data_IF_550446820537
#
_entry.id   IF_550446820537
#
_cell.length_a   1.000
_cell.length_b   1.000
_cell.length_c   1.000
_cell.angle_alpha   90.00
_cell.angle_beta   90.00
_cell.angle_gamma   90.00
#
_symmetry.space_group_name_H-M   'P 1'
#
loop_
_entity.id
_entity.type
_entity.pdbx_description
1 polymer ?
#
# COMPACT_ATOMS: atom_id res chain seq x y z
N UNK A 1 13.07 17.96 -36.24
CA UNK A 1 13.85 18.82 -35.32
C UNK A 1 14.76 17.42 -34.77
N UNK A 2 15.23 17.48 -34.99
CA UNK A 2 16.63 16.04 -34.37
C UNK A 2 16.47 15.75 -32.98
N UNK A 3 15.99 14.57 -32.74
CA UNK A 3 15.39 13.57 -31.15
C UNK A 3 16.63 13.36 -30.46
N UNK A 4 17.67 14.35 -30.10
CA UNK A 4 19.30 14.38 -29.34
C UNK A 4 18.98 14.42 -27.66
N UNK A 5 18.22 12.55 -27.55
CA UNK A 5 17.63 12.78 -26.01
C UNK A 5 18.43 11.40 -25.48
N UNK A 6 19.29 10.36 -26.49
CA UNK A 6 19.96 9.65 -26.34
C UNK A 6 21.65 10.13 -25.33
N UNK A 7 21.87 9.63 -24.29
CA UNK A 7 23.55 9.33 -23.96
C UNK A 7 23.57 7.79 -23.83
N UNK A 8 24.40 7.42 -24.28
CA UNK A 8 25.06 6.38 -24.24
C UNK A 8 26.09 6.24 -22.66
N UNK A 9 26.15 5.33 -22.26
CA UNK A 9 26.67 5.46 -20.95
C UNK A 9 27.93 4.33 -21.74
N UNK A 10 28.74 4.21 -20.55
CA UNK A 10 30.42 3.20 -20.91
C UNK A 10 30.10 1.65 -21.28
N UNK A 11 28.42 1.43 -21.50
CA UNK A 11 28.23 0.19 -21.20
C UNK A 11 27.13 -0.20 -22.87
N UNK A 12 26.96 1.18 -23.48
CA UNK A 12 26.40 0.60 -24.71
C UNK A 12 24.68 0.39 -24.03
N UNK A 13 23.92 1.18 -23.61
CA UNK A 13 22.81 0.79 -23.06
C UNK A 13 21.90 2.02 -23.59
N UNK A 14 21.24 1.76 -24.22
CA UNK A 14 20.04 2.96 -24.30
C UNK A 14 19.22 3.08 -23.05
N UNK A 15 19.34 4.47 -22.26
CA UNK A 15 17.99 4.39 -21.46
C UNK A 15 17.35 5.31 -21.74
N UNK A 16 16.13 5.87 -21.67
CA UNK A 16 15.23 6.87 -21.59
C UNK A 16 15.15 7.43 -20.74
N UNK A 17 15.24 8.65 -20.46
CA UNK A 17 15.15 9.37 -19.06
C UNK A 17 13.93 9.80 -19.46
N UNK A 18 13.14 9.55 -18.21
CA UNK A 18 11.63 9.87 -18.09
C UNK A 18 11.65 10.97 -17.11
N UNK A 19 13.13 11.57 -16.72
CA UNK A 19 13.00 13.25 -15.82
C UNK A 19 12.01 13.78 -16.48
N UNK A 20 10.71 14.08 -16.08
CA UNK A 20 10.04 15.95 -16.10
C UNK A 20 11.06 16.58 -15.51
N UNK A 21 11.22 17.43 -16.32
CA UNK A 21 12.02 19.06 -16.04
C UNK A 21 11.65 19.48 -14.50
N UNK A 22 11.62 19.20 -13.62
CA UNK A 22 11.02 20.61 -12.68
C UNK A 22 11.52 22.15 -13.20
N UNK A 23 10.15 22.80 -13.63
CA UNK A 23 10.68 24.10 -13.50
C UNK A 23 11.05 24.27 -12.09
N UNK A 24 12.27 24.88 -12.13
CA UNK A 24 12.73 25.09 -10.63
C UNK A 24 12.08 26.45 -10.13
N UNK A 25 11.39 25.74 -8.85
CA UNK A 25 10.99 26.93 -7.67
C UNK A 25 11.92 27.61 -6.97
N UNK A 26 13.12 27.41 -7.32
CA UNK A 26 14.74 28.56 -7.07
C UNK A 26 13.93 30.21 -7.27
N UNK A 27 13.30 30.76 -6.27
CA UNK A 27 12.90 31.78 -6.37
C UNK A 27 11.76 31.87 -5.37
N UNK A 28 11.95 32.11 -4.13
CA UNK A 28 10.98 32.82 -3.01
C UNK A 28 11.23 32.60 -2.11
N UNK A 29 12.56 32.52 -1.81
CA UNK A 29 13.12 32.40 -0.13
C UNK A 29 13.00 34.18 -0.01
N UNK A 30 12.28 34.64 0.39
CA UNK A 30 12.34 35.70 2.01
C UNK A 30 10.88 36.14 1.84
N UNK A 31 10.56 36.60 3.51
CA UNK A 31 9.83 37.50 4.30
C UNK A 31 8.51 37.01 4.18
N UNK A 32 7.95 37.11 5.38
CA UNK A 32 7.66 37.34 6.94
C UNK A 32 7.52 37.05 7.86
N UNK A 33 7.64 37.28 9.21
CA UNK A 33 6.65 36.69 10.89
C UNK A 33 5.54 35.94 10.93
N UNK A 34 5.98 34.79 11.31
CA UNK A 34 4.55 33.94 12.00
C UNK A 34 3.35 34.46 12.30
N UNK A 35 1.81 34.57 12.19
CA UNK A 35 1.00 34.67 12.90
C UNK A 35 0.58 33.17 14.23
N UNK A 36 0.10 33.10 14.95
CA UNK A 36 -0.37 32.26 15.36
C UNK A 36 -1.92 31.52 15.18
N UNK A 37 -2.02 30.27 15.25
CA UNK A 37 -3.19 29.87 14.86
C UNK A 37 -3.31 29.38 13.26
N UNK A 38 -2.74 28.01 13.50
CA UNK A 38 -3.45 27.28 12.01
C UNK A 38 -4.23 27.65 10.91
N UNK A 39 -3.94 27.05 9.55
CA UNK A 39 -4.31 26.78 8.23
C UNK A 39 -3.95 25.82 7.70
N UNK A 40 -4.64 24.86 6.92
CA UNK A 40 -4.68 24.09 6.15
C UNK A 40 -4.63 24.69 4.90
N UNK A 41 -4.14 23.76 4.12
CA UNK A 41 -4.05 24.44 2.57
C UNK A 41 -2.62 23.88 1.71
N UNK A 42 -2.83 22.65 1.32
CA UNK A 42 -1.31 22.15 0.59
C UNK A 42 0.14 22.57 1.12
N UNK A 43 0.70 21.68 2.32
CA UNK A 43 1.98 21.28 1.80
C UNK A 43 2.57 20.52 3.18
N UNK A 44 3.42 19.65 3.23
CA UNK A 44 4.19 19.01 4.44
C UNK A 44 5.06 19.88 4.61
N UNK A 45 5.38 21.06 5.38
CA UNK A 45 6.27 21.52 5.38
C UNK A 45 7.20 21.71 6.65
N UNK A 46 7.10 20.68 7.46
CA UNK A 46 7.92 20.13 8.31
C UNK A 46 8.44 18.83 8.24
N UNK A 47 9.40 18.42 8.99
CA UNK A 47 10.14 17.55 9.05
C UNK A 47 9.47 16.26 9.97
N UNK A 48 8.60 17.00 11.47
CA UNK A 48 7.06 16.40 12.18
C UNK A 48 6.40 16.26 11.46
N UNK A 49 5.49 17.23 10.84
CA UNK A 49 4.69 16.51 9.77
C UNK A 49 5.04 15.99 8.17
N UNK A 50 6.02 15.95 8.03
CA UNK A 50 6.21 14.44 6.55
C UNK A 50 5.79 13.50 7.43
N UNK A 51 6.78 13.00 8.93
CA UNK A 51 6.90 11.73 9.45
C UNK A 51 5.46 12.00 10.06
N UNK A 52 4.42 12.05 10.64
CA UNK A 52 3.05 12.56 10.71
C UNK A 52 2.11 11.65 9.63
N UNK A 53 2.28 12.30 7.95
CA UNK A 53 2.36 12.05 6.77
C UNK A 53 2.35 10.54 6.32
N UNK A 54 3.36 10.09 6.71
CA UNK A 54 4.62 8.80 6.48
C UNK A 54 3.69 7.97 7.58
N UNK A 55 3.34 8.32 8.63
CA UNK A 55 2.61 7.16 9.83
C UNK A 55 1.10 7.34 8.76
N UNK A 56 0.72 8.46 8.79
CA UNK A 56 -0.85 8.05 7.76
C UNK A 56 -0.44 7.27 6.51
N UNK A 57 0.49 7.38 5.62
CA UNK A 57 0.90 5.98 4.72
C UNK A 57 1.20 4.59 5.47
N UNK A 58 1.80 4.11 6.32
CA UNK A 58 1.37 3.24 6.93
C UNK A 58 0.36 2.47 7.19
N UNK A 59 -0.55 3.64 7.81
CA UNK A 59 -2.07 3.15 7.82
C UNK A 59 -2.50 3.03 6.46
N UNK A 60 -2.31 3.65 5.70
CA UNK A 60 -2.85 3.80 4.51
C UNK A 60 -2.94 2.31 3.62
N UNK A 61 -1.66 1.57 3.66
CA UNK A 61 -1.67 0.35 3.15
C UNK A 61 -1.89 -0.77 3.99
N UNK A 62 -1.83 -0.58 5.44
CA UNK A 62 -2.17 -1.79 6.23
C UNK A 62 -4.30 -1.60 5.89
N UNK A 63 -4.59 -0.18 5.62
CA UNK A 63 -6.06 0.00 5.77
C UNK A 63 -6.84 -0.81 4.40
N UNK A 64 -5.62 -1.78 3.04
CA UNK A 64 -6.27 -2.47 1.78
C UNK A 64 -5.70 -3.36 2.48
N UNK A 65 -4.57 -4.26 3.22
CA UNK A 65 -4.57 -5.66 3.43
C UNK A 65 -5.52 -6.49 4.10
N UNK A 66 -6.59 -5.96 5.28
CA UNK A 66 -7.63 -6.94 5.59
C UNK A 66 -8.92 -6.95 4.45
N UNK A 67 -9.27 -5.86 4.07
CA UNK A 67 -10.69 -6.36 3.17
C UNK A 67 -10.00 -6.87 1.55
N UNK A 68 -8.86 -6.84 1.06
CA UNK A 68 -7.97 -7.64 0.57
C UNK A 68 -8.00 -9.80 0.97
N UNK A 69 -7.75 -9.48 1.71
CA UNK A 69 -7.27 -10.79 2.66
C UNK A 69 -8.87 -11.40 3.06
N UNK A 70 -9.80 -11.03 3.25
CA UNK A 70 -10.86 -11.25 3.39
C UNK A 70 -11.73 -11.70 2.22
N UNK A 71 -11.26 -10.98 1.07
CA UNK A 71 -11.47 -11.33 0.10
C UNK A 71 -11.15 -12.35 -0.70
N UNK A 72 -9.98 -12.75 -0.77
CA UNK A 72 -9.17 -13.58 -1.01
C UNK A 72 -9.54 -15.04 -0.15
N UNK A 73 -10.03 -14.54 0.88
CA UNK A 73 -10.00 -16.09 1.49
C UNK A 73 -11.46 -16.41 1.44
N UNK A 74 -12.22 -15.74 0.97
CA UNK A 74 -14.01 -15.93 0.61
C UNK A 74 -14.22 -17.20 -0.64
N UNK A 75 -12.93 -16.69 -1.51
CA UNK A 75 -12.77 -17.22 -3.02
C UNK A 75 -12.12 -18.55 -3.53
N UNK A 76 -12.93 -19.13 -3.90
CA UNK A 76 -12.90 -21.01 -4.26
C UNK A 76 -11.64 -20.71 -4.68
N UNK A 77 -10.65 -20.82 -4.71
CA UNK A 77 -9.16 -21.14 -5.61
C UNK A 77 -9.04 -22.13 -6.53
N UNK A 78 -10.03 -22.68 -6.37
CA UNK A 78 -9.63 -23.98 -7.73
C UNK A 78 -10.72 -23.62 -8.98
N UNK A 79 -11.53 -22.59 -8.88
CA UNK A 79 -12.68 -22.26 -9.84
C UNK A 79 -12.29 -20.93 -10.17
N UNK A 80 -11.51 -20.67 -9.44
CA UNK A 80 -11.25 -18.56 -9.59
C UNK A 80 -9.64 -18.34 -9.33
N UNK A 81 -8.61 -19.48 -9.86
CA UNK A 81 -7.34 -19.25 -10.06
C UNK A 81 -6.69 -18.15 -10.13
N UNK A 82 -7.51 -17.34 -11.36
CA UNK A 82 -6.85 -16.14 -11.66
C UNK A 82 -6.99 -14.83 -10.86
N UNK A 83 -8.30 -15.24 -10.69
CA UNK A 83 -8.64 -13.71 -9.45
C UNK A 83 -7.45 -14.03 -8.11
N UNK A 84 -7.55 -15.56 -7.71
CA UNK A 84 -7.03 -15.84 -6.61
C UNK A 84 -5.25 -15.44 -6.81
N UNK A 85 -4.50 -15.87 -7.70
CA UNK A 85 -3.36 -15.10 -8.16
C UNK A 85 -3.12 -13.73 -7.78
N UNK A 86 -3.87 -12.80 -8.47
CA UNK A 86 -4.05 -11.77 -8.89
C UNK A 86 -4.55 -10.84 -7.55
N UNK A 87 -5.12 -11.41 -6.93
CA UNK A 87 -5.45 -10.46 -5.45
C UNK A 87 -4.56 -10.93 -4.88
N UNK A 88 -4.02 -12.20 -4.39
CA UNK A 88 -2.95 -12.36 -3.84
C UNK A 88 -1.23 -11.93 -3.88
N UNK A 89 -1.38 -11.19 -5.25
CA UNK A 89 0.14 -10.52 -5.84
C UNK A 89 -0.32 -9.52 -4.82
N UNK A 90 -1.10 -8.62 -5.14
CA UNK A 90 -1.89 -7.34 -4.63
C UNK A 90 -1.45 -7.29 -3.40
N UNK A 91 -1.97 -8.55 -2.55
CA UNK A 91 -1.97 -8.29 -0.85
C UNK A 91 -0.35 -8.48 -0.73
N UNK A 92 0.55 -8.99 -1.32
CA UNK A 92 2.02 -9.12 -1.01
C UNK A 92 2.67 -8.17 -1.10
N UNK A 93 2.44 -6.99 -2.37
CA UNK A 93 2.66 -5.97 -2.56
C UNK A 93 2.23 -4.65 -1.75
N UNK A 94 1.39 -4.45 -1.13
CA UNK A 94 0.35 -4.03 0.06
C UNK A 94 1.37 -4.25 1.31
N UNK A 95 1.15 -5.29 1.69
CA UNK A 95 2.68 -5.46 2.36
C UNK A 95 3.98 -5.21 2.84
N UNK A 96 4.33 -4.81 1.16
CA UNK A 96 5.38 -4.84 0.83
C UNK A 96 5.73 -3.53 1.02
N UNK A 97 4.69 -2.23 0.51
CA UNK A 97 4.53 -0.88 0.82
C UNK A 97 4.59 -0.50 1.93
N UNK A 98 3.88 -0.92 2.78
CA UNK A 98 3.54 -0.69 4.33
C UNK A 98 5.02 -0.87 5.09
N UNK A 99 5.99 -2.01 4.69
CA UNK A 99 7.25 -2.02 4.96
C UNK A 99 8.04 -1.01 4.05
N UNK A 100 8.16 -0.60 3.46
CA UNK A 100 8.74 0.11 2.78
C UNK A 100 8.63 1.97 3.06
N UNK A 101 7.58 2.10 3.27
CA UNK A 101 7.21 3.61 3.80
C UNK A 101 7.61 3.37 5.66
N UNK A 102 7.83 2.34 6.37
CA UNK A 102 8.45 2.13 7.58
C UNK A 102 9.97 2.37 6.96
N UNK A 103 10.68 1.76 6.34
CA UNK A 103 11.95 1.99 6.04
C UNK A 103 11.96 3.28 5.69
N UNK A 104 11.20 4.73 5.19
CA UNK A 104 11.28 5.76 4.92
C UNK A 104 11.18 6.59 6.09
N UNK A 105 10.01 6.29 6.58
CA UNK A 105 9.96 7.42 8.60
C UNK A 105 11.44 6.89 9.34
N UNK A 106 11.61 5.48 8.99
CA UNK A 106 12.98 5.39 9.72
C UNK A 106 14.17 6.43 9.68
N UNK A 107 14.37 6.23 8.59
CA UNK A 107 15.59 7.15 7.75
C UNK A 107 15.49 8.47 7.85
N UNK A 108 14.12 8.92 8.00
CA UNK A 108 14.12 10.28 8.26
C UNK A 108 14.17 10.79 9.87
N UNK A 109 14.47 9.20 10.37
CA UNK A 109 14.27 9.68 12.24
C UNK A 109 13.05 9.33 13.10
N UNK A 110 12.36 9.22 12.11
CA UNK A 110 10.97 8.41 12.80
C UNK A 110 10.47 7.15 13.15
N UNK A 111 9.52 6.52 13.90
CA UNK A 111 9.28 5.47 14.35
C UNK A 111 7.86 5.09 14.20
N UNK A 112 7.76 3.82 13.48
CA UNK A 112 6.50 3.39 13.09
C UNK A 112 5.88 3.30 13.99
N UNK A 113 4.47 3.31 14.51
CA UNK A 113 3.45 2.51 15.05
C UNK A 113 2.30 1.74 14.69
N UNK A 114 2.81 0.80 14.55
CA UNK A 114 1.78 -0.28 14.32
C UNK A 114 1.07 -1.07 15.05
N UNK A 115 1.31 -0.82 16.24
CA UNK A 115 0.73 -1.91 17.34
C UNK A 115 -0.10 -1.41 18.25
N UNK A 116 -1.12 -0.15 17.84
CA UNK A 116 -1.85 0.70 19.00
C UNK A 116 -3.03 0.60 18.08
N UNK A 117 -4.55 0.88 19.16
CA UNK A 117 -5.80 0.38 18.65
C UNK A 117 -6.06 1.59 17.24
N UNK A 118 -5.62 2.59 17.68
CA UNK A 118 -5.72 3.73 16.67
C UNK A 118 -5.26 3.62 14.90
N UNK A 119 -4.42 2.71 14.78
CA UNK A 119 -3.32 1.84 13.73
C UNK A 119 -4.61 1.46 12.97
N UNK A 120 -5.35 0.24 13.78
CA UNK A 120 -6.57 -0.58 12.94
C UNK A 120 -7.76 0.20 12.81
N UNK A 121 -8.31 0.22 11.62
CA UNK A 121 -9.25 1.18 11.11
C UNK A 121 -10.54 0.45 11.56
N UNK A 122 -11.72 0.93 12.21
CA UNK A 122 -12.92 0.41 12.44
C UNK A 122 -13.79 -0.01 10.95
N UNK A 123 -13.73 -1.41 10.59
CA UNK A 123 -13.96 -1.52 8.69
C UNK A 123 -15.86 -1.21 9.42
N UNK A 124 -16.63 -0.83 8.40
CA UNK A 124 -16.06 -0.11 7.01
C UNK A 124 -15.45 0.95 7.49
N UNK A 125 -14.14 1.49 6.66
CA UNK A 125 -13.65 2.74 7.37
C UNK A 125 -13.03 3.57 5.59
N UNK A 126 -13.21 4.86 5.60
CA UNK A 126 -12.58 5.46 4.41
C UNK A 126 -10.91 5.14 4.51
N UNK A 127 -10.26 5.61 3.65
CA UNK A 127 -9.06 5.73 3.43
C UNK A 127 -8.32 6.90 4.67
N UNK A 128 -7.45 6.40 4.86
CA UNK A 128 -6.56 7.56 6.08
C UNK A 128 -6.39 8.90 5.18
N UNK A 129 -7.00 10.10 5.70
CA UNK A 129 -6.81 11.55 5.04
C UNK A 129 -7.59 11.56 3.45
N UNK A 130 -8.18 10.56 2.95
CA UNK A 130 -8.58 11.12 1.83
C UNK A 130 -9.75 11.73 1.96
N UNK A 131 -10.09 12.07 0.52
CA UNK A 131 -11.76 12.89 0.92
C UNK A 131 -12.68 12.08 1.31
N UNK A 132 -12.99 10.99 1.50
CA UNK A 132 -13.82 10.22 2.34
C UNK A 132 -14.92 9.78 1.68
N UNK A 133 -14.94 10.11 -0.01
CA UNK A 133 -15.59 9.61 -1.12
C UNK A 133 -16.06 8.39 -0.91
N UNK A 134 -15.76 7.22 -0.25
CA UNK A 134 -16.45 5.78 -0.25
C UNK A 134 -15.37 5.48 1.20
N UNK A 135 -16.19 4.07 1.28
CA UNK A 135 -15.58 3.35 2.58
C UNK A 135 -15.18 1.95 2.16
N UNK A 136 -13.91 1.34 2.75
CA UNK A 136 -13.22 0.32 2.28
C UNK A 136 -14.39 -0.84 3.44
N UNK A 137 -15.04 -1.86 2.63
CA UNK A 137 -15.12 -2.76 3.33
C UNK A 137 -14.81 -4.22 3.63
N UNK A 138 -14.91 -4.79 4.79
CA UNK A 138 -14.01 -6.29 4.83
C UNK A 138 -15.67 -7.36 4.20
N UNK A 139 -15.70 -7.45 2.79
CA UNK A 139 -16.64 -7.88 2.34
C UNK A 139 -16.50 -9.79 1.20
N UNK A 140 -17.21 -10.40 1.03
CA UNK A 140 -16.72 -11.72 0.42
C UNK A 140 -16.62 -11.09 -1.45
N UNK A 141 -15.34 -12.05 -1.78
CA UNK A 141 -15.64 -12.06 -3.44
C UNK A 141 -16.69 -11.77 -4.46
N UNK A 142 -16.93 -10.61 -4.80
CA UNK A 142 -18.13 -10.15 -5.59
C UNK A 142 -18.12 -9.53 -6.77
N UNK A 143 -18.83 -8.83 -7.72
CA UNK A 143 -18.04 -7.60 -8.72
C UNK A 143 -18.37 -6.26 -7.77
N UNK A 144 -19.08 -6.38 -6.76
CA UNK A 144 -19.00 -5.56 -5.80
C UNK A 144 -17.49 -4.76 -5.41
N UNK A 145 -17.28 -5.77 -4.90
CA UNK A 145 -16.22 -6.03 -3.74
C UNK A 145 -14.82 -5.17 -4.56
N UNK A 146 -14.92 -6.47 -5.86
CA UNK A 146 -13.81 -5.79 -7.03
C UNK A 146 -13.67 -4.05 -7.26
N UNK A 147 -15.49 -3.61 -7.27
CA UNK A 147 -15.51 -2.28 -7.94
C UNK A 147 -15.03 -1.48 -6.80
N UNK A 148 -14.86 -1.86 -5.83
CA UNK A 148 -14.41 -0.68 -4.59
C UNK A 148 -12.96 -0.67 -4.65
N UNK A 149 -11.83 -2.09 -4.82
CA UNK A 149 -10.54 -2.35 -5.06
C UNK A 149 -10.48 -1.35 -6.17
N UNK A 150 -10.87 -0.97 -7.59
CA UNK A 150 -10.95 -0.03 -8.79
C UNK A 150 -11.11 0.83 -8.20
N UNK A 151 -11.43 1.33 -7.04
CA UNK A 151 -11.79 2.73 -6.89
C UNK A 151 -11.07 3.31 -5.84
N UNK A 152 -10.15 2.03 -5.05
CA UNK A 152 -8.98 2.20 -4.04
C UNK A 152 -7.39 2.23 -5.04
N UNK A 153 -7.49 1.98 -6.10
CA UNK A 153 -6.48 1.83 -6.43
C UNK A 153 -6.83 2.28 -8.28
N UNK A 154 -7.81 3.18 -8.07
CA UNK A 154 -8.04 4.47 -8.89
C UNK A 154 -6.61 5.51 -9.20
N UNK A 155 -6.51 5.25 -10.99
CA UNK A 155 -5.28 6.00 -11.55
C UNK A 155 -5.46 7.27 -11.32
N UNK A 156 -4.84 8.43 -11.01
CA UNK A 156 -4.94 9.96 -10.82
C UNK A 156 -4.66 10.16 -12.03
N UNK A 157 -5.59 11.58 -12.43
CA UNK A 157 -5.23 12.48 -13.67
C UNK A 157 -4.06 12.77 -13.66
N UNK A 158 -3.29 12.75 -14.72
CA UNK A 158 -1.78 12.63 -15.16
C UNK A 158 -1.53 14.61 -15.07
N UNK A 159 -2.75 14.75 -14.67
CA UNK A 159 -2.33 16.89 -14.20
C UNK A 159 -3.08 17.28 -12.95
N UNK A 160 -3.29 15.99 -12.38
CA UNK A 160 -3.57 16.41 -10.59
C UNK A 160 -2.77 16.46 -10.10
N UNK A 161 -2.84 17.79 -9.01
CA UNK A 161 -2.00 18.03 -7.77
C UNK A 161 -1.75 16.78 -6.68
N UNK A 162 -0.19 17.43 -6.49
CA UNK A 162 -0.19 16.52 -5.53
C UNK A 162 -0.76 16.92 -4.23
N UNK A 163 -1.53 15.80 -3.12
CA UNK A 163 -2.61 16.12 -1.88
C UNK A 163 -2.33 15.18 -0.55
N UNK A 164 -1.59 16.31 0.40
CA UNK A 164 -1.71 15.57 1.65
C UNK A 164 -2.66 15.06 2.33
N UNK A 165 -3.89 15.98 2.07
CA UNK A 165 -5.06 15.82 2.81
C UNK A 165 -5.85 15.78 1.56
N UNK A 166 -7.62 15.41 1.98
CA UNK A 166 -8.70 15.18 0.62
C UNK A 166 -8.02 15.03 -0.59
N UNK A 167 -6.94 13.77 -0.70
CA UNK A 167 -6.75 13.26 -1.88
C UNK A 167 -7.41 12.31 -2.59
N UNK A 168 -7.84 12.40 -3.40
CA UNK A 168 -9.10 11.03 -4.58
C UNK A 168 -8.22 9.89 -5.24
N UNK A 169 -7.00 10.31 -4.81
CA UNK A 169 -5.94 9.15 -5.64
C UNK A 169 -4.77 8.73 -4.64
N UNK A 170 -4.44 7.51 -4.40
CA UNK A 170 -3.09 7.34 -3.65
C UNK A 170 -1.75 7.78 -4.19
N UNK A 171 -1.67 7.55 -5.32
CA UNK A 171 -0.80 8.65 -6.33
C UNK A 171 -0.60 10.27 -5.63
N UNK A 172 -1.65 10.75 -4.99
CA UNK A 172 -1.76 12.24 -5.13
C UNK A 172 -1.44 12.84 -3.78
N UNK A 173 -1.24 11.56 -3.32
CA UNK A 173 -1.07 11.28 -1.62
C UNK A 173 0.38 10.84 -1.45
N UNK A 174 0.99 10.26 -2.26
CA UNK A 174 2.42 9.87 -2.30
C UNK A 174 3.33 11.00 -2.65
N UNK A 175 2.44 11.71 -4.16
CA UNK A 175 2.95 12.46 -4.46
C UNK A 175 3.73 13.88 -3.61
N UNK A 176 2.57 14.14 -2.92
CA UNK A 176 2.78 15.21 -2.03
C UNK A 176 3.81 15.17 -1.11
N UNK A 177 3.84 13.70 -0.51
CA UNK A 177 5.02 12.92 0.44
C UNK A 177 6.20 13.47 -0.12
N UNK A 178 6.74 12.80 -1.56
CA UNK A 178 7.83 12.90 -1.89
C UNK A 178 8.24 14.22 -2.45
N UNK A 179 7.37 15.03 -2.54
CA UNK A 179 7.50 16.84 -2.70
C UNK A 179 8.53 17.13 -1.32
N UNK A 180 7.63 16.63 -0.44
CA UNK A 180 7.59 17.49 1.41
C UNK A 180 9.24 16.66 1.51
N UNK A 181 9.54 15.87 1.02
CA UNK A 181 10.93 14.93 0.92
C UNK A 181 11.72 15.56 0.51
N UNK A 182 11.83 16.10 -0.38
CA UNK A 182 12.60 16.54 -1.28
C UNK A 182 13.01 18.37 -0.85
N UNK A 183 11.86 18.68 -0.74
CA UNK A 183 12.37 19.86 0.09
C UNK A 183 12.64 20.80 1.10
N UNK A 184 11.98 19.29 2.45
CA UNK A 184 13.08 19.65 3.02
C UNK A 184 14.68 19.12 3.33
N UNK A 185 15.09 18.03 2.21
CA UNK A 185 15.97 17.95 1.94
C UNK A 185 16.71 19.02 1.58
N UNK A 186 16.58 19.77 0.60
CA UNK A 186 17.12 20.89 0.27
C UNK A 186 17.27 22.25 1.09
N UNK A 187 16.24 21.88 2.22
CA UNK A 187 16.34 23.12 3.24
C UNK A 187 17.25 22.83 4.16
N UNK A 188 17.46 21.26 4.52
CA UNK A 188 18.40 20.77 5.51
C UNK A 188 20.27 21.21 4.79
N UNK A 189 20.09 20.72 3.34
CA UNK A 189 21.01 21.18 2.73
C UNK A 189 21.64 22.42 2.66
N UNK A 190 20.85 23.34 2.70
CA UNK A 190 20.96 25.08 3.12
C UNK A 190 21.44 25.19 4.06
N UNK A 191 20.81 24.57 5.17
CA UNK A 191 21.06 24.75 6.42
C UNK A 191 22.26 24.63 6.82
N UNK A 192 22.71 23.59 6.60
CA UNK A 192 23.64 22.59 7.44
C UNK A 192 24.55 22.18 6.60
N UNK A 193 24.84 22.18 5.35
CA UNK A 193 25.18 21.25 4.01
C UNK A 193 25.46 20.05 4.11
N UNK A 194 24.51 19.32 4.34
CA UNK A 194 24.40 17.43 4.49
C UNK A 194 22.74 17.43 3.71
N UNK A 195 22.61 15.98 3.60
CA UNK A 195 20.98 15.69 3.30
C UNK A 195 20.63 15.50 4.89
N UNK A 196 19.37 15.63 4.64
CA UNK A 196 17.99 15.34 5.73
C UNK A 196 18.28 13.76 5.91
N UNK A 197 18.63 13.03 5.18
CA UNK A 197 18.76 11.27 5.54
C UNK A 197 20.63 11.14 6.47
N UNK A 198 21.57 11.86 6.16
CA UNK A 198 22.45 11.92 7.02
C UNK A 198 22.35 12.10 8.55
N UNK A 199 20.78 12.59 8.99
CA UNK A 199 20.87 13.44 10.49
C UNK A 199 20.45 12.26 11.07
N UNK A 200 20.20 10.89 10.80
CA UNK A 200 19.62 10.52 11.78
C UNK A 200 20.33 9.13 11.48
N UNK A 201 21.86 8.81 11.17
CA UNK A 201 22.62 7.55 11.16
C UNK A 201 22.08 6.63 12.31
N UNK A 202 21.53 6.58 12.93
CA UNK A 202 21.69 5.57 14.28
C UNK A 202 20.19 4.67 13.63
N UNK A 203 19.95 5.24 13.06
CA UNK A 203 17.88 5.09 12.49
C UNK A 203 18.17 3.68 11.13
N UNK A 204 19.74 3.61 10.97
CA UNK A 204 20.14 2.83 9.79
C UNK A 204 19.95 1.21 9.74
N UNK A 205 19.99 0.72 11.17
CA UNK A 205 20.07 -0.62 11.66
C UNK A 205 18.49 -0.54 11.81
N UNK A 206 17.52 0.58 11.59
CA UNK A 206 16.25 -0.08 11.85
C UNK A 206 15.49 -0.25 11.18
N UNK A 207 16.05 -0.22 9.39
CA UNK A 207 15.47 -0.45 8.46
C UNK A 207 15.22 -2.24 8.49
N UNK A 208 14.29 -2.62 7.79
CA UNK A 208 13.80 -4.06 6.94
C UNK A 208 14.92 -4.03 5.95
N UNK A 209 15.39 -4.45 5.10
CA UNK A 209 16.46 -5.26 4.27
C UNK A 209 15.75 -6.01 3.28
N UNK A 210 16.46 -6.00 2.16
CA UNK A 210 15.63 -7.29 1.08
C UNK A 210 16.24 -9.09 1.64
N UNK A 211 17.11 -9.11 2.70
CA UNK A 211 17.59 -10.19 3.31
C UNK A 211 16.47 -10.80 4.56
N UNK A 212 15.93 -9.93 4.61
CA UNK A 212 15.18 -9.56 6.06
C UNK A 212 13.56 -10.01 5.42
N UNK A 213 13.01 -9.85 4.39
CA UNK A 213 12.11 -10.09 3.49
C UNK A 213 11.79 -11.12 2.30
N UNK A 214 11.03 -12.33 2.70
CA UNK A 214 10.58 -12.85 2.02
C UNK A 214 9.28 -13.36 1.27
N UNK A 215 9.15 -12.24 0.14
CA UNK A 215 7.66 -12.46 -0.54
C UNK A 215 8.21 -12.11 -1.93
N UNK A 216 7.18 -12.58 -3.16
CA UNK A 216 7.44 -12.45 -4.53
C UNK A 216 6.64 -11.38 -4.99
N UNK A 217 7.49 -9.99 -5.21
CA UNK A 217 5.44 -9.12 -5.33
C UNK A 217 6.86 -7.35 -5.28
N UNK A 218 8.07 -8.12 -5.83
CA UNK A 218 8.94 -6.47 -5.91
C UNK A 218 9.78 -6.62 -5.05
N UNK A 219 10.60 -5.72 -4.85
CA UNK A 219 12.01 -5.24 -3.75
C UNK A 219 11.95 -4.48 -3.16
N UNK A 220 12.44 -4.67 -1.74
CA UNK A 220 12.79 -3.87 -0.52
C UNK A 220 13.65 -3.13 -1.38
N UNK A 221 13.28 -1.52 -0.89
CA UNK A 221 14.91 -0.93 -1.23
C UNK A 221 15.67 -0.05 0.62
N UNK A 222 16.48 -0.27 0.86
CA UNK A 222 17.28 0.27 1.95
C UNK A 222 17.52 1.85 1.45
N UNK A 223 16.99 2.22 2.29
CA UNK A 223 16.54 4.11 2.20
C UNK A 223 17.74 4.84 2.81
N UNK A 224 18.88 5.32 2.04
CA UNK A 224 19.82 5.96 2.52
C UNK A 224 20.48 7.37 2.09
N UNK A 225 19.35 7.33 0.96
CA UNK A 225 19.85 8.64 0.41
C UNK A 225 18.30 9.01 -0.15
N UNK A 226 18.11 10.83 -0.44
CA UNK A 226 16.62 11.12 -1.12
C UNK A 226 16.51 10.44 -2.24
N UNK A 227 17.38 10.24 -3.06
CA UNK A 227 17.42 8.95 -3.93
C UNK A 227 16.36 7.33 -3.82
N UNK A 228 17.15 6.92 -2.95
CA UNK A 228 16.63 5.34 -2.29
C UNK A 228 15.25 5.98 -1.88
N UNK A 229 14.54 7.47 -1.43
CA UNK A 229 13.10 7.51 -0.99
C UNK A 229 12.39 7.70 -2.20
N UNK A 230 12.84 8.22 -3.24
CA UNK A 230 12.25 8.85 -4.41
C UNK A 230 11.63 7.54 -5.12
N UNK A 231 12.78 6.72 -5.18
CA UNK A 231 12.38 5.47 -6.12
C UNK A 231 11.54 4.22 -5.51
N UNK A 232 11.37 4.68 -3.89
CA UNK A 232 10.73 3.57 -3.25
C UNK A 232 9.34 3.84 -3.05
N UNK A 233 9.07 5.54 -3.13
CA UNK A 233 7.86 6.22 -3.34
C UNK A 233 7.37 5.91 -5.16
N UNK A 234 7.90 6.33 -5.92
CA UNK A 234 7.83 5.85 -7.36
C UNK A 234 7.38 4.41 -7.40
N UNK A 235 8.08 3.20 -6.58
CA UNK A 235 7.46 1.74 -6.86
C UNK A 235 6.30 1.97 -6.18
N UNK A 236 5.71 2.29 -5.50
CA UNK A 236 4.64 2.02 -4.60
C UNK A 236 3.37 2.72 -5.44
N UNK A 237 3.44 3.80 -6.23
CA UNK A 237 2.57 4.48 -6.84
C UNK A 237 2.39 3.89 -7.81
N UNK A 238 3.84 2.84 -9.02
CA UNK A 238 3.61 1.99 -9.93
C UNK A 238 3.22 1.60 -9.86
N UNK A 239 3.38 -0.01 -9.00
CA UNK A 239 2.99 -1.07 -8.25
C UNK A 239 0.91 -0.86 -8.20
N UNK A 240 0.95 0.13 -7.55
CA UNK A 240 -0.69 0.51 -7.12
C UNK A 240 -1.53 0.83 -8.56
N UNK A 241 -1.15 2.26 -8.70
CA UNK A 241 -1.86 2.90 -10.26
C UNK A 241 -1.46 2.77 -11.77
N UNK A 242 -0.10 2.29 -11.56
CA UNK A 242 0.55 2.27 -12.78
C UNK A 242 1.30 3.49 -13.46
N UNK A 243 2.10 3.44 -14.44
CA UNK A 243 2.95 4.45 -14.47
C UNK A 243 1.80 5.35 -15.60
N UNK A 244 1.51 6.61 -15.81
CA UNK A 244 1.27 7.76 -16.31
C UNK A 244 1.00 7.37 -18.10
N UNK A 245 -0.68 6.56 -18.04
CA UNK A 245 -0.88 5.83 -19.58
C UNK A 245 -0.61 4.85 -20.26
N UNK A 246 0.33 3.67 -19.06
CA UNK A 246 0.51 2.78 -19.55
C UNK A 246 -0.04 1.56 -18.36
N UNK A 247 -0.78 0.31 -18.68
CA UNK A 247 -0.89 -0.49 -18.24
C UNK A 247 0.01 -1.34 -17.14
N UNK A 248 1.02 -0.95 -17.20
CA UNK A 248 2.22 -2.03 -17.25
C UNK A 248 3.11 -1.19 -15.57
N UNK A 249 3.61 -2.40 -14.64
CA UNK A 249 4.24 -2.30 -13.48
C UNK A 249 5.59 -1.66 -13.70
N UNK A 250 6.37 -0.67 -13.06
CA UNK A 250 7.79 -0.31 -12.71
C UNK A 250 8.86 -1.72 -12.94
N UNK A 251 8.65 -2.78 -12.16
CA UNK A 251 9.02 -3.64 -12.15
C UNK A 251 9.67 -4.70 -13.62
N UNK A 252 8.47 -4.43 -14.19
CA UNK A 252 8.20 -5.30 -15.64
C UNK A 252 9.37 -4.92 -16.73
N UNK A 253 10.08 -3.60 -16.85
CA UNK A 253 10.59 -3.27 -17.30
C UNK A 253 12.52 -3.55 -17.42
N UNK A 254 12.54 -3.98 -16.22
CA UNK A 254 13.95 -4.77 -15.48
C UNK A 254 14.57 -6.21 -15.96
N UNK A 255 13.06 -6.82 -16.27
CA UNK A 255 13.87 -8.27 -15.64
C UNK A 255 13.05 -9.34 -16.82
N UNK A 256 12.28 -9.35 -17.98
CA UNK A 256 11.89 -9.73 -19.09
C UNK A 256 11.41 -11.09 -18.63
N UNK A 257 10.36 -10.77 -17.60
CA UNK A 257 9.60 -11.77 -17.42
C UNK A 257 8.06 -11.65 -18.09
N UNK A 258 7.36 -12.06 -17.78
CA UNK A 258 5.75 -11.87 -18.64
C UNK A 258 5.63 -10.68 -17.44
N UNK A 259 4.53 -9.51 -18.26
CA UNK A 259 4.04 -8.65 -18.10
C UNK A 259 3.41 -8.37 -16.91
N UNK A 260 3.76 -7.97 -15.33
CA UNK A 260 2.91 -8.05 -14.30
C UNK A 260 2.34 -6.34 -14.76
N UNK A 261 0.96 -6.50 -14.31
CA UNK A 261 0.32 -5.20 -14.21
C UNK A 261 0.41 -4.68 -12.60
N UNK A 262 -0.46 -3.11 -13.12
CA UNK A 262 -0.42 -2.64 -11.68
C UNK A 262 -1.76 -2.78 -11.08
N UNK A 263 -1.95 -2.74 -9.94
CA UNK A 263 -3.15 -3.31 -9.34
C UNK A 263 -4.33 -2.86 -9.65
N UNK A 264 -4.67 -1.65 -9.79
CA UNK A 264 -5.36 -1.15 -10.57
C UNK A 264 -6.17 -1.81 -12.02
N UNK A 265 -5.33 -2.40 -12.66
CA UNK A 265 -5.36 -3.36 -13.83
C UNK A 265 -5.44 -4.55 -13.38
N UNK A 266 -4.95 -5.21 -12.80
CA UNK A 266 -5.35 -6.40 -12.08
C UNK A 266 -6.55 -7.07 -11.79
N UNK A 267 -7.10 -5.68 -10.85
CA UNK A 267 -8.68 -5.95 -10.26
C UNK A 267 -9.51 -5.61 -11.82
N UNK A 268 -9.00 -4.77 -12.53
CA UNK A 268 -9.73 -4.79 -14.06
C UNK A 268 -10.01 -5.86 -14.86
N UNK A 269 -8.77 -6.62 -14.81
CA UNK A 269 -9.04 -7.91 -15.22
C UNK A 269 -9.66 -8.73 -14.85
N UNK A 270 -9.84 -8.94 -13.57
CA UNK A 270 -11.18 -9.78 -12.75
C UNK A 270 -12.17 -9.21 -13.15
N UNK A 271 -12.14 -7.76 -12.99
CA UNK A 271 -13.86 -7.19 -13.37
C UNK A 271 -14.39 -7.64 -14.73
N UNK A 272 -13.37 -7.38 -15.57
CA UNK A 272 -14.47 -7.69 -17.23
C UNK A 272 -14.08 -9.34 -17.78
N UNK A 273 -13.27 -10.23 -16.29
CA UNK A 273 -12.75 -12.10 -17.11
C UNK A 273 -12.01 -11.59 -18.17
N UNK A 274 -11.24 -10.87 -18.68
CA UNK A 274 -10.49 -10.77 -19.42
C UNK A 274 -8.92 -10.37 -18.94
N UNK A 275 -7.91 -10.89 -19.97
CA UNK A 275 -6.24 -10.29 -19.69
C UNK A 275 -6.52 -8.56 -21.26
N UNK A 276 -5.41 -8.06 -20.28
CA UNK A 276 -5.32 -6.88 -20.96
C UNK A 276 -4.20 -7.83 -22.22
N UNK A 277 -3.76 -6.98 -23.29
CA UNK A 277 -3.03 -6.58 -24.31
C UNK A 277 -1.86 -6.15 -24.12
N UNK A 278 -0.54 -6.00 -24.17
CA UNK A 278 0.25 -4.82 -24.65
C UNK A 278 -0.28 -3.86 -25.07
N UNK A 279 -0.76 -3.73 -26.21
CA UNK A 279 -1.58 -2.05 -26.48
C UNK A 279 -2.67 -1.73 -26.80
N UNK A 280 -3.40 -2.66 -25.32
CA UNK A 280 -4.62 -2.00 -24.53
C UNK A 280 -4.50 -0.81 -24.40
N UNK A 281 -5.79 0.07 -24.29
CA UNK A 281 -5.55 1.49 -23.61
C UNK A 281 -5.87 1.15 -22.09
N UNK A 282 -4.81 2.06 -21.29
CA UNK A 282 -4.96 2.28 -19.71
C UNK A 282 -6.66 2.28 -19.81
N UNK A 283 -7.19 3.66 -20.37
CA UNK A 283 -8.14 3.57 -20.27
C UNK A 283 -9.98 3.37 -20.60
N UNK A 284 -9.72 1.95 -21.20
CA UNK A 284 -10.37 0.97 -21.39
C UNK A 284 -10.24 -0.11 -21.16
N UNK A 285 -11.65 -0.72 -20.82
CA UNK A 285 -11.55 -2.45 -20.73
C UNK A 285 -10.35 -3.25 -21.27
N UNK A 286 -10.18 -4.41 -20.89
CA UNK A 286 -9.58 -5.33 -21.20
C UNK A 286 -9.68 -6.35 -22.54
N UNK A 287 -9.17 -5.89 -23.87
CA UNK A 287 -9.48 -6.71 -24.94
C UNK A 287 -9.19 -8.36 -25.44
N UNK A 288 -7.67 -8.45 -24.77
CA UNK A 288 -7.55 -10.03 -24.96
C UNK A 288 -8.17 -11.19 -23.76
N UNK A 289 -7.76 -12.55 -24.02
CA UNK A 289 -8.47 -13.65 -23.65
C UNK A 289 -9.03 -13.60 -22.41
N UNK A 290 -10.22 -13.72 -22.77
CA UNK A 290 -11.21 -14.17 -21.70
C UNK A 290 -10.44 -15.24 -20.67
N UNK A 291 -10.84 -14.85 -18.96
CA UNK A 291 -10.24 -15.91 -17.77
C UNK A 291 -11.50 -16.25 -16.57
N UNK A 292 -11.09 -17.52 -16.75
CA UNK A 292 -12.13 -18.00 -15.33
C UNK A 292 -12.32 -17.26 -14.60
N UNK A 293 -13.64 -16.77 -14.29
CA UNK A 293 -14.02 -15.83 -13.10
C UNK A 293 -15.63 -16.34 -12.67
N UNK A 294 -15.63 -17.19 -11.41
CA UNK A 294 -16.99 -17.72 -11.27
C UNK A 294 -17.56 -16.85 -9.60
N UNK A 295 -18.42 -15.92 -9.74
CA UNK A 295 -18.84 -15.29 -9.37
C UNK A 295 -19.61 -16.09 -8.05
N UNK A 296 -19.98 -17.63 -8.07
CA UNK A 296 -21.09 -18.15 -7.37
C UNK A 296 -19.74 -19.07 -6.42
N UNK A 297 -18.97 -19.18 -6.97
CA UNK A 297 -17.78 -19.58 -6.79
C UNK A 297 -16.83 -18.87 -5.04
N UNK A 298 -17.96 -18.93 -3.83
CA UNK A 298 -17.54 -17.92 -3.11
C UNK A 298 -18.46 -18.75 -1.76
N UNK A 299 -17.40 -18.15 -0.67
CA UNK A 299 -17.89 -18.98 0.35
C UNK A 299 -19.05 -17.65 1.07
N UNK A 300 -20.56 -17.51 1.37
CA UNK A 300 -21.15 -16.74 1.39
C UNK A 300 -21.10 -15.99 2.90
N UNK A 301 -19.82 -14.95 3.28
CA UNK A 301 -19.41 -14.99 4.75
C UNK A 301 -20.53 -13.38 4.45
N UNK A 302 -20.74 -13.08 6.10
CA UNK A 302 -21.75 -11.39 6.25
C UNK A 302 -20.23 -10.96 5.85
N UNK A 303 -20.99 -9.31 5.61
CA UNK A 303 -20.41 -8.06 5.59
C UNK A 303 -19.74 -7.43 6.99
N UNK A 304 -18.79 -6.94 6.91
CA UNK A 304 -18.67 -6.40 7.79
C UNK A 304 -18.42 -7.24 8.82
N UNK A 305 -18.25 -8.29 9.35
CA UNK A 305 -18.47 -8.78 10.60
C UNK A 305 -17.70 -8.47 11.87
N UNK A 306 -18.30 -8.76 13.06
CA UNK A 306 -17.74 -8.38 14.41
C UNK A 306 -17.62 -8.86 15.22
N UNK A 307 -16.78 -9.21 16.21
CA UNK A 307 -16.89 -10.13 17.49
C UNK A 307 -18.04 -10.17 18.13
N UNK A 308 -18.46 -8.56 18.41
CA UNK A 308 -19.85 -8.06 19.03
C UNK A 308 -21.40 -8.56 18.41
N UNK A 309 -21.04 -9.37 17.48
CA UNK A 309 -22.12 -9.84 16.51
C UNK A 309 -22.30 -11.03 17.02
N UNK A 310 -21.38 -11.61 17.78
CA UNK A 310 -21.69 -13.00 19.07
C UNK A 310 -22.01 -12.84 20.16
N UNK A 311 -22.92 -13.56 21.03
CA UNK A 311 -23.16 -13.45 22.07
C UNK A 311 -21.55 -14.11 22.86
N UNK A 312 -21.69 -13.34 23.91
CA UNK A 312 -19.90 -13.31 25.00
C UNK A 312 -19.79 -14.49 25.04
N UNK A 313 -20.39 -15.71 25.31
CA UNK A 313 -19.68 -16.99 25.95
C UNK A 313 -20.09 -18.30 24.79
N UNK A 314 -20.31 -17.49 23.42
CA UNK A 314 -20.42 -18.35 22.46
C UNK A 314 -19.25 -18.88 21.31
N UNK A 315 -19.10 -20.07 21.70
CA UNK A 315 -17.60 -20.80 20.62
C UNK A 315 -17.28 -19.72 19.50
N UNK A 316 -18.25 -18.87 18.76
CA UNK A 316 -17.64 -18.25 17.63
C UNK A 316 -17.22 -16.72 18.01
N UNK A 317 -17.54 -16.39 19.13
CA UNK A 317 -17.14 -15.44 19.62
C UNK A 317 -15.79 -15.44 19.96
N UNK A 318 -15.71 -16.66 20.82
CA UNK A 318 -13.74 -17.40 21.22
C UNK A 318 -13.45 -17.22 20.33
N UNK A 319 -13.47 -17.98 18.69
CA UNK A 319 -12.96 -18.08 18.06
C UNK A 319 -12.20 -16.63 16.99
N UNK A 320 -13.26 -15.59 16.63
CA UNK A 320 -13.14 -14.54 16.59
C UNK A 320 -12.32 -13.48 17.63
N UNK A 321 -12.40 -13.74 18.86
CA UNK A 321 -11.36 -13.14 19.54
C UNK A 321 -9.89 -13.29 19.28
N UNK A 322 -9.84 -15.13 19.20
CA UNK A 322 -8.32 -15.54 18.91
C UNK A 322 -8.10 -15.22 17.41
N UNK A 323 -8.66 -14.78 16.95
CA UNK A 323 -8.52 -14.74 15.75
C UNK A 323 -7.34 -13.40 15.54
N UNK A 324 -8.55 -12.25 16.43
CA UNK A 324 -8.35 -10.89 16.47
C UNK A 324 -7.22 -10.57 17.26
N UNK A 325 -6.34 -11.89 18.32
CA UNK A 325 -5.29 -11.68 19.38
C UNK A 325 -4.39 -11.82 18.37
N UNK A 326 -4.51 -13.30 17.93
CA UNK A 326 -3.39 -13.56 16.71
C UNK A 326 -3.05 -12.45 15.66
N UNK A 327 -4.23 -11.69 15.31
CA UNK A 327 -4.02 -10.27 14.49
C UNK A 327 -2.92 -9.25 15.16
N UNK A 328 -3.15 -8.84 16.45
CA UNK A 328 -2.42 -8.01 17.20
C UNK A 328 -1.15 -8.54 17.38
N UNK A 329 -1.08 -10.43 17.52
CA UNK A 329 0.49 -10.25 17.65
C UNK A 329 1.05 -10.11 16.72
N UNK A 330 0.60 -10.34 15.16
CA UNK A 330 1.14 -10.03 13.80
C UNK A 330 1.58 -8.58 14.03
N UNK A 331 0.41 -7.67 14.10
CA UNK A 331 1.17 -6.14 14.21
C UNK A 331 2.17 -6.14 15.55
N UNK A 332 2.36 -6.46 16.39
CA UNK A 332 3.00 -6.02 17.25
C UNK A 332 4.42 -6.46 17.15
N UNK A 333 4.83 -7.73 16.50
CA UNK A 333 5.99 -8.55 15.83
C UNK A 333 6.38 -7.64 14.48
N UNK A 334 5.69 -7.12 13.80
CA UNK A 334 5.79 -5.99 12.70
C UNK A 334 6.30 -4.77 12.98
N UNK A 335 5.54 -3.88 14.18
CA UNK A 335 6.26 -2.82 14.87
C UNK A 335 7.66 -3.26 15.63
N UNK A 336 7.92 -4.56 16.06
CA UNK A 336 9.05 -4.64 16.86
C UNK A 336 10.45 -4.68 15.77
N UNK A 337 9.72 -5.71 14.28
CA UNK A 337 10.62 -5.46 13.39
C UNK A 337 11.59 -4.30 12.82
N UNK A 338 10.27 -3.15 12.41
CA UNK A 338 10.04 -1.80 11.87
C UNK A 338 10.90 -0.90 13.27
N UNK A 339 11.30 -1.52 13.91
CA UNK A 339 11.54 -0.46 15.57
C UNK A 339 13.44 -0.93 15.64
N UNK A 340 13.89 -1.36 14.86
CA UNK A 340 14.61 -1.71 15.07
C UNK A 340 15.45 -3.53 15.85
N UNK A 341 14.12 -4.10 15.20
CA UNK A 341 14.58 -5.66 15.30
C UNK A 341 14.74 -6.06 13.82
N UNK A 342 15.07 -5.56 12.30
CA UNK A 342 14.68 -6.67 11.12
C UNK A 342 14.84 -7.94 11.04
N UNK A 343 15.63 -8.77 12.15
CA UNK A 343 15.83 -10.27 11.91
C UNK A 343 14.37 -10.79 12.38
N UNK A 344 14.11 -9.74 13.43
CA UNK A 344 13.03 -10.67 14.19
C UNK A 344 11.31 -10.71 12.82
N UNK A 345 11.76 -10.07 11.46
CA UNK A 345 10.26 -10.04 10.51
C UNK A 345 10.17 -11.56 10.22
N UNK A 346 11.21 -12.82 10.29
CA UNK A 346 10.52 -13.79 9.90
C UNK A 346 9.58 -14.94 10.86
N UNK A 347 9.99 -14.12 12.06
CA UNK A 347 8.71 -14.48 13.03
C UNK A 347 7.12 -14.08 12.83
N UNK A 348 7.19 -13.26 11.80
CA UNK A 348 5.48 -13.03 11.62
C UNK A 348 5.46 -13.89 10.51
N UNK A 349 5.96 -14.72 9.83
CA UNK A 349 5.62 -15.58 8.33
C UNK A 349 4.63 -16.64 8.96
N UNK A 350 4.77 -17.23 10.46
CA UNK A 350 3.83 -18.68 11.08
C UNK A 350 2.81 -18.03 11.54
N UNK A 351 2.94 -16.55 11.78
CA UNK A 351 1.38 -15.73 12.52
C UNK A 351 0.41 -15.94 11.40
N UNK A 352 1.64 -15.18 10.09
CA UNK A 352 0.46 -15.18 9.33
C UNK A 352 -0.43 -16.04 8.36
N UNK A 353 0.44 -17.68 8.46
CA UNK A 353 -0.35 -18.72 8.02
C UNK A 353 -1.71 -19.20 9.21
N UNK A 354 -1.11 -18.88 10.90
CA UNK A 354 -2.03 -18.95 11.24
C UNK A 354 -3.15 -18.11 11.47
N UNK A 355 -2.91 -16.80 10.98
CA UNK A 355 -4.08 -15.97 10.63
C UNK A 355 -5.04 -16.65 10.02
N UNK A 356 -4.59 -16.68 8.65
CA UNK A 356 -5.19 -17.41 7.64
C UNK A 356 -6.01 -18.58 7.42
N UNK A 357 -5.40 -19.83 8.92
CA UNK A 357 -5.80 -20.92 8.80
C UNK A 357 -7.54 -20.45 10.06
N UNK A 358 -7.15 -19.51 10.91
CA UNK A 358 -8.00 -18.94 11.67
C UNK A 358 -9.23 -18.65 10.93
N UNK A 359 -9.07 -17.34 9.93
CA UNK A 359 -10.31 -16.76 8.69
C UNK A 359 -10.61 -18.56 8.17
N UNK A 360 -9.98 -18.66 7.86
CA UNK A 360 -10.80 -19.80 6.84
C UNK A 360 -11.67 -20.70 8.10
N UNK A 361 -10.93 -20.91 9.01
CA UNK A 361 -11.77 -21.52 10.12
C UNK A 361 -13.31 -20.77 10.50
N UNK A 362 -13.34 -19.69 10.74
CA UNK A 362 -14.67 -18.76 10.63
C UNK A 362 -15.62 -19.08 9.64
N UNK A 363 -14.89 -19.00 8.49
CA UNK A 363 -15.45 -18.63 6.97
C UNK A 363 -16.63 -20.04 7.19
N UNK A 364 -15.64 -21.41 7.80
CA UNK A 364 -16.68 -22.57 7.38
C UNK A 364 -17.51 -22.46 8.64
N UNK A 365 -18.04 -21.80 9.69
CA UNK A 365 -19.25 -21.92 10.56
C UNK A 365 -19.92 -21.01 10.54
N UNK A 366 -21.21 -21.27 10.61
CA UNK A 366 -22.79 -20.28 10.09
C UNK A 366 -23.00 -19.22 11.41
N UNK A 367 -22.47 -17.83 10.80
CA UNK A 367 -23.24 -17.11 11.86
C UNK A 367 -24.12 -16.94 12.92
N UNK A 368 -25.19 -18.09 12.36
CA UNK A 368 -26.89 -17.53 13.11
C UNK A 368 -27.80 -17.12 12.23
N UNK A 369 -27.28 -16.24 11.53
CA UNK A 369 -27.96 -15.30 10.34
C UNK A 369 -28.53 -15.75 9.12
N UNK A 370 -27.74 -17.16 8.58
CA UNK A 370 -28.16 -17.68 7.35
C UNK A 370 -27.21 -17.22 6.31
N UNK A 371 -25.75 -16.91 7.08
CA UNK A 371 -24.90 -16.77 6.36
C UNK A 371 -23.71 -17.28 6.88
N UNK A 372 -22.37 -17.06 6.98
CA UNK A 372 -21.17 -17.67 7.11
C UNK A 372 -20.64 -16.42 8.08
N UNK A 373 -19.68 -16.85 8.99
CA UNK A 373 -18.69 -15.83 9.71
C UNK A 373 -17.32 -15.49 9.59
N UNK A 374 -16.64 -14.39 9.13
CA UNK A 374 -15.64 -14.48 9.20
C UNK A 374 -14.66 -13.57 10.18
N UNK A 375 -13.22 -13.03 9.47
CA UNK A 375 -12.91 -12.24 10.30
C UNK A 375 -13.01 -10.89 10.35
N UNK A 376 -12.47 -10.29 11.50
CA UNK A 376 -13.42 -8.94 11.65
C UNK A 376 -11.80 -7.63 12.25
N UNK A 377 -10.77 -8.37 11.75
CA UNK A 377 -9.63 -7.72 12.52
C UNK A 377 -9.32 -6.48 13.17
N UNK A 378 -10.23 -6.70 14.44
CA UNK A 378 -10.04 -5.92 15.57
C UNK A 378 -9.26 -6.10 16.33
N UNK A 379 -8.87 -4.57 17.11
CA UNK A 379 -8.22 -4.45 18.04
C UNK A 379 -8.34 -5.19 19.03
N UNK A 380 -7.56 -6.17 19.94
CA UNK A 380 -7.52 -7.35 21.51
C UNK A 380 -6.46 -6.27 22.13
N UNK A 381 -6.40 -6.40 23.88
CA UNK A 381 -5.26 -6.19 24.29
C UNK A 381 -4.71 -7.76 24.13
N UNK A 382 -3.32 -7.44 23.89
CA UNK A 382 -2.65 -8.70 24.06
C UNK A 382 -1.81 -9.11 25.25
#
# INVERSE_FOLDING_TARGET
MSNDYLVQTAQGRRRQRLVRPLQSPLQALRFTAEPAEFQVSGTIKTLPQLREHLQTAIQLEHTTIPPYLTTLYTLDERRNRFAYQAIQGVVMEEMLHMIQVCNILNALGGSPAINTPHFIPEYPAPLPHSDNAFKVPLQKFSPDTISVFLQIEMPAPSDAPPEANHYNSIGQFYDAIRLAIEELDAENWLKHGRSLFDEFPEKAGYQILPEHYYGGGGKLLAIRSLEDARNAIEEIIGQGEGVDGTIIDTDSIEFGQDVEYAHYFRFNEIKHARRYLPDDSARLPPTGPAVEVDWNAVIDMAPNPRMADYPEDSPLRRQSWEFNRTYCQLLNLLHISCNGKPDRLGEAIPVMYQLKYQAQALLNLPNGAGQRAGPSFEYVPL
#
